data_IF_372952347195
#
_entry.id   IF_372952347195
#
_cell.length_a   1.000
_cell.length_b   1.000
_cell.length_c   1.000
_cell.angle_alpha   90.00
_cell.angle_beta   90.00
_cell.angle_gamma   90.00
#
_symmetry.space_group_name_H-M   'P 1'
#
loop_
_entity.id
_entity.type
_entity.pdbx_description
1 polymer ?
#
# COMPACT_ATOMS: atom_id res chain seq x y z
N UNK A 1 -1.89 -20.04 -27.06
CA UNK A 1 -1.11 -18.79 -27.28
C UNK A 1 -0.13 -18.55 -25.71
N UNK A 2 1.40 -18.42 -26.14
CA UNK A 2 2.29 -18.24 -25.85
C UNK A 2 2.27 -17.10 -24.89
N UNK A 3 2.25 -17.10 -23.49
CA UNK A 3 2.35 -16.07 -22.34
C UNK A 3 3.77 -15.76 -22.01
N UNK A 4 3.98 -14.40 -22.74
CA UNK A 4 5.90 -14.12 -22.59
C UNK A 4 5.96 -13.20 -21.04
N UNK A 5 6.08 -14.27 -20.23
CA UNK A 5 6.54 -13.91 -19.33
C UNK A 5 7.53 -12.60 -19.53
N UNK A 6 7.25 -11.33 -19.01
CA UNK A 6 8.22 -10.05 -18.79
C UNK A 6 8.13 -9.93 -17.36
N UNK A 7 9.50 -10.55 -17.37
CA UNK A 7 10.45 -10.43 -16.09
C UNK A 7 10.10 -9.17 -15.56
N UNK A 8 10.01 -9.10 -14.14
CA UNK A 8 10.00 -8.47 -13.24
C UNK A 8 11.44 -6.98 -14.05
N UNK A 9 10.95 -5.34 -14.62
CA UNK A 9 11.54 -4.33 -15.44
C UNK A 9 12.38 -4.05 -13.92
N UNK A 10 13.46 -4.30 -13.36
CA UNK A 10 14.20 -3.71 -12.70
C UNK A 10 15.28 -2.87 -12.86
N UNK A 11 15.35 -1.65 -12.67
CA UNK A 11 16.60 -0.77 -12.91
C UNK A 11 17.83 -1.23 -12.18
N UNK A 12 18.39 -1.83 -12.52
CA UNK A 12 19.53 -2.54 -11.72
C UNK A 12 20.70 -1.75 -12.32
N UNK A 13 21.74 -0.75 -11.40
CA UNK A 13 22.58 -0.10 -11.41
C UNK A 13 23.66 -1.10 -11.30
N UNK A 14 24.20 -1.95 -11.82
CA UNK A 14 25.68 -2.54 -11.71
C UNK A 14 27.19 -1.11 -11.63
N UNK A 15 27.19 -0.75 -10.42
CA UNK A 15 28.80 -0.56 -10.18
C UNK A 15 29.46 -1.53 -10.31
N UNK A 16 30.49 -1.15 -11.38
CA UNK A 16 31.59 -2.11 -11.70
C UNK A 16 33.15 -2.17 -9.95
N UNK A 17 32.73 -1.45 -8.76
CA UNK A 17 33.62 -1.49 -8.00
C UNK A 17 32.48 -1.41 -6.57
N UNK A 18 32.81 -2.47 -5.99
CA UNK A 18 32.14 -3.04 -4.67
C UNK A 18 32.35 -1.75 -3.58
N UNK A 19 31.15 -0.64 -3.57
CA UNK A 19 30.98 -0.14 -2.02
C UNK A 19 29.50 0.52 -2.53
N UNK A 20 28.35 0.28 -2.12
CA UNK A 20 27.93 1.36 -0.60
C UNK A 20 26.37 0.36 -0.28
N UNK A 21 26.54 0.41 0.85
CA UNK A 21 25.07 0.25 1.66
C UNK A 21 24.85 1.47 1.89
N UNK A 22 23.59 1.41 1.21
CA UNK A 22 23.20 3.06 1.47
C UNK A 22 20.93 2.07 1.44
N UNK A 23 20.46 2.81 1.91
CA UNK A 23 19.20 2.28 2.35
C UNK A 23 18.35 2.80 1.35
N UNK A 24 17.92 1.46 0.29
CA UNK A 24 17.12 1.95 -0.84
C UNK A 24 15.95 2.41 -0.87
N UNK A 25 16.15 3.52 -0.77
CA UNK A 25 14.42 4.24 -1.18
C UNK A 25 14.19 4.24 -2.65
N UNK A 26 13.66 2.91 -2.58
CA UNK A 26 12.92 2.20 -3.67
C UNK A 26 11.86 2.96 -4.05
N UNK A 27 11.47 3.90 -5.38
CA UNK A 27 10.49 4.87 -5.89
C UNK A 27 9.97 4.26 -6.84
N UNK A 28 8.34 4.55 -6.76
CA UNK A 28 7.95 4.41 -8.46
C UNK A 28 8.34 4.56 -9.29
N UNK A 29 8.09 3.53 -10.40
CA UNK A 29 8.98 4.16 -11.69
C UNK A 29 7.98 4.10 -12.93
N UNK A 30 6.65 4.47 -12.32
CA UNK A 30 5.20 3.94 -13.29
C UNK A 30 5.12 5.73 -13.87
N UNK A 31 5.67 7.06 -13.40
CA UNK A 31 5.59 7.68 -14.18
C UNK A 31 6.72 8.64 -14.73
N UNK A 32 7.34 7.44 -15.30
CA UNK A 32 8.63 7.35 -15.86
C UNK A 32 9.90 7.71 -14.87
N UNK A 33 11.43 7.77 -15.11
CA UNK A 33 12.60 8.01 -13.95
C UNK A 33 13.39 8.50 -14.92
N UNK A 34 14.01 9.96 -14.17
CA UNK A 34 15.35 10.26 -14.90
C UNK A 34 15.95 9.93 -13.95
N UNK A 35 17.75 9.75 -14.35
CA UNK A 35 18.49 9.15 -13.59
C UNK A 35 19.58 9.64 -13.79
N UNK A 36 20.61 10.12 -13.37
CA UNK A 36 22.15 10.78 -13.32
C UNK A 36 22.40 9.79 -13.01
N UNK A 37 23.98 8.82 -13.58
CA UNK A 37 25.66 8.30 -13.30
C UNK A 37 26.64 9.20 -12.98
N UNK A 38 26.82 9.29 -12.01
CA UNK A 38 28.04 10.26 -11.63
C UNK A 38 29.20 9.48 -10.97
N UNK A 39 30.25 10.05 -11.60
CA UNK A 39 32.00 9.01 -11.45
C UNK A 39 32.86 10.23 -11.25
N UNK A 40 33.56 9.57 -10.39
CA UNK A 40 34.96 10.35 -10.15
C UNK A 40 36.46 9.68 -10.73
N UNK A 41 37.37 10.08 -11.53
CA UNK A 41 38.16 9.42 -12.20
C UNK A 41 39.36 10.60 -11.98
N UNK A 42 40.35 10.37 -11.63
CA UNK A 42 41.47 11.45 -11.93
C UNK A 42 41.13 12.73 -11.40
N UNK A 43 40.41 13.14 -10.33
CA UNK A 43 39.43 14.55 -9.59
C UNK A 43 38.53 15.03 -10.67
N UNK A 44 38.67 14.67 -12.02
CA UNK A 44 37.50 14.71 -12.86
C UNK A 44 36.29 13.95 -12.39
N UNK A 45 35.27 14.71 -12.30
CA UNK A 45 33.63 14.14 -12.25
C UNK A 45 33.10 13.97 -13.69
N UNK A 46 32.84 13.28 -13.97
CA UNK A 46 31.77 12.61 -15.35
C UNK A 46 30.35 12.48 -14.98
N UNK A 47 29.68 12.76 -15.60
CA UNK A 47 28.20 12.55 -15.30
C UNK A 47 27.16 12.28 -16.98
N UNK A 48 26.36 11.45 -16.77
CA UNK A 48 25.31 11.10 -17.86
C UNK A 48 23.95 10.73 -17.32
N UNK A 49 22.96 11.49 -17.70
CA UNK A 49 21.52 11.33 -17.77
C UNK A 49 21.11 10.28 -18.45
N UNK A 50 20.08 9.24 -18.15
CA UNK A 50 19.11 8.57 -18.18
C UNK A 50 17.95 8.80 -18.40
N UNK A 51 17.01 8.37 -19.49
CA UNK A 51 15.22 8.17 -18.81
C UNK A 51 14.88 6.75 -19.25
N UNK A 52 13.96 6.85 -18.03
CA UNK A 52 12.98 5.45 -18.20
C UNK A 52 11.87 6.12 -18.58
N UNK A 53 11.24 5.65 -19.74
CA UNK A 53 10.00 5.94 -20.40
C UNK A 53 9.09 4.39 -19.99
N UNK A 54 7.94 4.53 -19.43
CA UNK A 54 6.96 3.64 -19.04
C UNK A 54 6.59 3.07 -20.51
N UNK A 55 6.10 2.05 -21.09
CA UNK A 55 5.42 1.64 -22.35
C UNK A 55 3.73 2.03 -21.75
N UNK A 56 3.29 2.11 -22.98
CA UNK A 56 1.87 2.14 -22.89
C UNK A 56 1.51 3.93 -23.17
N UNK A 57 0.39 3.60 -23.42
CA UNK A 57 -0.39 5.57 -23.91
C UNK A 57 -0.58 5.95 -22.46
N UNK A 58 0.02 6.93 -22.08
CA UNK A 58 -0.38 8.10 -21.20
C UNK A 58 -1.73 8.12 -20.95
N UNK A 59 -2.58 7.88 -19.77
CA UNK A 59 -3.83 7.82 -18.94
C UNK A 59 -4.52 6.23 -19.17
N UNK A 60 -3.96 5.58 -19.87
CA UNK A 60 -4.18 3.79 -19.49
C UNK A 60 -4.21 3.07 -18.51
N UNK A 61 -2.89 3.85 -17.80
CA UNK A 61 -2.73 3.31 -15.91
C UNK A 61 -3.89 3.34 -15.22
N UNK A 62 -4.18 2.75 -14.34
CA UNK A 62 -5.26 2.99 -13.13
C UNK A 62 -4.61 4.35 -12.70
N UNK A 63 -5.76 5.05 -12.21
CA UNK A 63 -5.70 6.55 -11.14
C UNK A 63 -6.38 5.81 -9.84
N UNK A 64 -5.98 6.77 -8.97
CA UNK A 64 -6.42 6.99 -7.67
C UNK A 64 -6.42 5.20 -6.78
N UNK A 65 -5.24 4.76 -6.84
CA UNK A 65 -4.98 3.65 -6.18
C UNK A 65 -5.12 3.84 -5.06
N UNK A 66 -5.87 2.81 -4.11
CA UNK A 66 -5.68 2.68 -2.71
C UNK A 66 -6.08 1.77 -2.08
N UNK A 67 -5.49 1.07 -0.91
CA UNK A 67 -5.91 -0.18 -0.76
C UNK A 67 -6.42 0.43 1.23
N UNK A 68 -6.99 -0.48 1.76
CA UNK A 68 -7.39 -0.45 3.41
C UNK A 68 -7.05 -2.37 4.09
N UNK A 69 -6.48 -1.81 4.91
CA UNK A 69 -6.18 -3.25 5.83
C UNK A 69 -7.35 -2.91 7.07
N UNK A 70 -8.17 -4.36 6.84
CA UNK A 70 -9.41 -4.32 8.08
C UNK A 70 -9.62 -5.53 8.69
N UNK A 71 -9.93 -5.79 9.68
CA UNK A 71 -10.67 -6.75 10.78
C UNK A 71 -8.81 -8.10 10.50
N UNK A 72 -7.52 -7.14 10.91
CA UNK A 72 -6.60 -7.85 11.33
C UNK A 72 -5.36 -8.18 10.23
N UNK A 73 -6.16 -8.52 9.23
CA UNK A 73 -5.45 -9.46 7.29
C UNK A 73 -6.07 -9.21 6.48
N UNK A 74 -7.32 -8.54 6.39
CA UNK A 74 -7.90 -8.61 5.12
C UNK A 74 -7.29 -7.14 4.52
N UNK A 75 -7.13 -6.88 2.98
CA UNK A 75 -6.94 -5.73 2.32
C UNK A 75 -8.08 -5.52 1.24
N UNK A 76 -8.42 -4.70 1.35
CA UNK A 76 -8.76 -4.21 -0.08
C UNK A 76 -8.36 -2.74 -0.83
N UNK A 77 -8.41 -3.13 -1.90
CA UNK A 77 -7.87 -2.19 -3.20
C UNK A 77 -8.68 -1.47 -4.36
N UNK A 78 -8.63 -0.75 -4.00
CA UNK A 78 -9.32 0.03 -5.46
C UNK A 78 -8.35 0.81 -6.38
N UNK A 79 -9.38 1.38 -7.55
CA UNK A 79 -8.84 2.11 -8.57
C UNK A 79 -9.74 2.57 -9.42
N UNK A 80 -8.98 3.70 -10.26
CA UNK A 80 -10.24 3.97 -11.31
C UNK A 80 -9.35 3.51 -12.19
N UNK A 81 -10.41 3.24 -13.24
CA UNK A 81 -9.97 2.97 -14.99
C UNK A 81 -9.18 4.05 -15.48
N UNK A 82 -7.83 3.77 -15.77
CA UNK A 82 -7.64 5.03 -16.91
C UNK A 82 -8.54 5.79 -17.99
N UNK A 83 -8.36 7.10 -17.80
CA UNK A 83 -8.94 8.05 -18.54
C UNK A 83 -9.40 7.51 -20.31
N UNK A 84 -7.96 7.40 -20.62
CA UNK A 84 -7.82 7.24 -22.07
C UNK A 84 -7.27 5.16 -22.16
N UNK A 85 -8.08 4.65 -20.88
CA UNK A 85 -8.16 2.71 -21.20
C UNK A 85 -8.73 2.44 -22.10
N UNK A 86 -8.76 1.74 -23.02
CA UNK A 86 -9.63 1.26 -24.17
C UNK A 86 -10.54 0.06 -23.30
N UNK A 87 -12.07 0.27 -23.65
CA UNK A 87 -12.89 -0.27 -23.17
C UNK A 87 -12.56 -1.86 -22.64
N UNK A 88 -11.67 -3.01 -23.36
CA UNK A 88 -11.82 -3.88 -23.53
C UNK A 88 -10.14 -3.94 -22.57
N UNK A 89 -9.83 -2.99 -21.97
CA UNK A 89 -9.13 -3.09 -20.52
C UNK A 89 -9.11 -3.73 -19.88
N UNK A 90 -8.16 -4.96 -19.18
CA UNK A 90 -8.34 -5.73 -18.05
C UNK A 90 -7.25 -5.19 -17.63
N UNK A 91 -7.27 -5.30 -16.23
CA UNK A 91 -6.15 -5.12 -14.64
C UNK A 91 -5.90 -6.04 -14.33
N UNK A 92 -4.63 -6.17 -13.22
CA UNK A 92 -4.23 -7.13 -12.71
C UNK A 92 -3.27 -6.49 -11.72
N UNK A 93 -3.72 -7.01 -10.17
CA UNK A 93 -3.05 -6.21 -9.27
C UNK A 93 -1.43 -7.24 -8.44
N UNK A 94 -0.70 -7.07 -8.29
CA UNK A 94 0.51 -7.84 -7.69
C UNK A 94 0.82 -7.41 -6.18
N UNK A 95 0.97 -8.39 -5.33
CA UNK A 95 1.96 -7.52 -4.17
C UNK A 95 2.81 -8.29 -3.62
N UNK A 96 4.44 -7.14 -3.33
CA UNK A 96 5.41 -7.65 -3.26
C UNK A 96 5.86 -7.61 -1.64
N UNK A 97 6.49 -8.67 -0.85
CA UNK A 97 6.93 -8.32 0.22
C UNK A 97 8.32 -7.71 0.49
N UNK A 98 9.10 -8.37 -0.40
CA UNK A 98 10.61 -8.09 -0.52
C UNK A 98 10.88 -8.72 -2.18
N UNK A 99 12.31 -8.36 -2.05
CA UNK A 99 12.45 -8.83 -3.48
C UNK A 99 13.10 -9.92 -4.34
N UNK A 100 13.04 -11.05 -2.85
CA UNK A 100 13.22 -12.18 -2.65
C UNK A 100 11.88 -13.16 -2.85
N UNK A 101 10.80 -12.40 -2.14
CA UNK A 101 9.73 -13.51 -2.30
C UNK A 101 8.83 -13.39 -2.97
N UNK A 102 8.35 -13.93 -3.76
CA UNK A 102 7.53 -14.63 -4.99
C UNK A 102 6.48 -13.59 -4.67
N UNK A 103 5.90 -12.61 -6.03
CA UNK A 103 4.67 -11.94 -6.35
C UNK A 103 3.66 -12.87 -5.70
N UNK A 104 2.61 -12.06 -4.99
CA UNK A 104 1.54 -12.19 -4.94
C UNK A 104 0.19 -11.34 -5.63
N UNK A 105 -0.50 -12.56 -6.92
CA UNK A 105 -1.47 -11.77 -7.46
C UNK A 105 -2.91 -12.40 -6.59
N UNK A 106 -3.50 -11.10 -7.00
CA UNK A 106 -4.31 -10.91 -6.93
C UNK A 106 -5.72 -11.70 -6.94
N UNK A 107 -6.29 -12.55 -6.32
CA UNK A 107 -7.08 -13.89 -6.90
C UNK A 107 -8.65 -13.41 -6.80
N UNK A 108 -8.99 -12.36 -5.53
CA UNK A 108 -10.49 -11.95 -6.12
C UNK A 108 -10.71 -10.56 -6.24
N UNK A 109 -11.22 -10.14 -7.63
CA UNK A 109 -11.54 -8.96 -7.92
C UNK A 109 -13.07 -8.85 -7.73
N UNK A 110 -13.10 -7.14 -8.29
CA UNK A 110 -14.61 -6.67 -8.67
C UNK A 110 -14.55 -6.34 -9.47
N UNK A 111 -15.59 -6.23 -10.45
CA UNK A 111 -15.86 -6.22 -11.90
C UNK A 111 -16.49 -4.76 -12.01
N UNK A 112 -16.08 -3.70 -12.94
CA UNK A 112 -17.27 -2.54 -13.17
C UNK A 112 -18.12 -3.09 -14.47
N UNK A 113 -18.92 -2.43 -14.83
CA UNK A 113 -20.19 -3.07 -15.78
C UNK A 113 -19.63 -3.42 -17.37
N UNK A 114 -18.07 -3.07 -17.46
CA UNK A 114 -17.49 -3.61 -18.54
C UNK A 114 -16.74 -4.83 -18.28
N UNK A 115 -16.75 -5.88 -16.69
CA UNK A 115 -16.18 -6.58 -16.65
C UNK A 115 -14.40 -6.19 -16.43
N UNK A 116 -14.17 -4.80 -16.25
CA UNK A 116 -12.76 -4.49 -15.95
C UNK A 116 -12.72 -4.60 -14.60
N UNK A 117 -11.44 -4.98 -14.03
CA UNK A 117 -10.93 -4.94 -12.90
C UNK A 117 -10.68 -3.87 -11.94
N UNK A 118 -11.70 -3.38 -11.16
CA UNK A 118 -11.88 -2.37 -10.78
C UNK A 118 -11.20 -1.98 -8.88
N UNK A 119 -11.59 -3.39 -8.47
CA UNK A 119 -10.96 -3.46 -6.96
C UNK A 119 -10.32 -5.10 -6.82
N UNK A 120 -9.71 -5.30 -5.84
CA UNK A 120 -9.16 -6.18 -5.56
C UNK A 120 -9.30 -6.79 -3.85
N UNK A 121 -9.60 -7.99 -3.82
CA UNK A 121 -9.60 -7.95 -2.11
C UNK A 121 -8.04 -9.25 -2.00
N UNK A 122 -7.25 -9.46 -1.15
CA UNK A 122 -6.32 -9.95 -0.70
C UNK A 122 -6.72 -10.30 0.96
N UNK A 123 -6.70 -11.99 1.22
CA UNK A 123 -6.95 -12.36 2.47
C UNK A 123 -5.68 -12.77 2.87
N UNK A 124 -5.38 -12.45 4.53
CA UNK A 124 -4.14 -13.02 5.10
C UNK A 124 -2.99 -12.46 4.71
N UNK A 125 -3.22 -10.83 4.62
CA UNK A 125 -2.13 -10.18 4.24
C UNK A 125 -1.08 -10.12 5.71
N UNK A 126 0.16 -10.30 5.36
CA UNK A 126 1.46 -10.03 6.46
C UNK A 126 1.50 -8.61 6.94
N UNK A 127 1.16 -7.76 7.77
CA UNK A 127 1.20 -6.68 8.44
C UNK A 127 2.81 -6.29 8.88
N UNK A 128 3.79 -6.03 7.75
CA UNK A 128 5.11 -5.49 8.00
C UNK A 128 5.62 -4.18 8.31
N UNK A 129 6.39 -3.61 9.03
CA UNK A 129 6.38 -2.36 9.48
C UNK A 129 7.67 -2.12 8.04
N UNK A 130 7.63 -2.51 6.99
CA UNK A 130 8.33 -1.89 5.95
C UNK A 130 7.66 -1.92 4.58
N UNK A 131 7.85 -1.14 3.66
CA UNK A 131 7.59 -0.46 2.74
C UNK A 131 7.44 -1.78 1.82
N UNK A 132 5.69 -2.05 1.15
CA UNK A 132 5.67 -3.44 0.80
C UNK A 132 4.93 -2.30 -1.57
N UNK A 133 5.64 -3.33 -2.23
CA UNK A 133 5.47 -2.86 -3.48
C UNK A 133 3.99 -3.76 -3.83
N UNK A 134 3.51 -2.76 -4.74
CA UNK A 134 2.31 -2.92 -5.80
C UNK A 134 1.98 -2.47 -7.07
N UNK A 135 2.24 -3.79 -7.68
CA UNK A 135 2.05 -3.20 -9.33
C UNK A 135 0.46 -3.58 -10.04
N UNK A 136 0.39 -2.77 -10.93
CA UNK A 136 -1.33 -3.28 -11.20
C UNK A 136 -0.63 -3.06 -12.85
N UNK A 137 -0.47 -4.08 -13.50
CA UNK A 137 -0.81 -4.36 -15.22
C UNK A 137 -1.85 -4.19 -15.56
N UNK A 138 -1.88 -3.96 -17.24
CA UNK A 138 -3.34 -4.14 -17.86
C UNK A 138 -2.94 -4.66 -19.50
N UNK A 139 -3.60 -5.20 -19.92
CA UNK A 139 -3.39 -5.90 -21.03
C UNK A 139 -5.10 -5.22 -21.86
N UNK A 140 -4.91 -4.79 -22.75
CA UNK A 140 -5.69 -4.73 -23.98
C UNK A 140 -5.42 -5.11 -25.48
N UNK A 141 -6.19 -5.41 -26.32
CA UNK A 141 -6.03 -5.96 -27.72
C UNK A 141 -6.03 -4.68 -29.09
N UNK A 142 -6.07 -3.52 -27.92
CA UNK A 142 -5.98 -2.42 -29.43
C UNK A 142 -4.77 -1.61 -28.59
N UNK A 143 -4.81 -1.42 -27.32
CA UNK A 143 -3.13 -0.81 -26.95
C UNK A 143 -2.53 -1.31 -26.12
N UNK A 144 -0.91 -1.10 -26.20
CA UNK A 144 -0.45 -1.04 -24.73
C UNK A 144 -0.98 -0.29 -23.42
N UNK A 145 -1.23 -0.93 -22.37
CA UNK A 145 -1.47 -0.40 -21.31
C UNK A 145 0.17 -0.05 -20.12
N UNK A 146 -0.18 1.35 -20.07
CA UNK A 146 0.70 1.41 -18.66
C UNK A 146 0.65 0.76 -17.50
N UNK A 147 1.69 0.62 -16.88
CA UNK A 147 1.73 -0.19 -15.62
C UNK A 147 1.52 1.21 -14.81
N UNK A 148 1.16 0.60 -13.34
CA UNK A 148 1.05 1.62 -12.14
C UNK A 148 2.17 0.60 -11.04
N UNK A 149 2.67 1.32 -10.38
CA UNK A 149 3.44 0.90 -9.02
C UNK A 149 3.30 2.03 -7.66
N UNK A 150 3.52 1.43 -6.73
CA UNK A 150 4.01 2.22 -5.56
C UNK A 150 4.81 1.15 -4.63
N UNK A 151 5.05 1.90 -3.73
CA UNK A 151 5.72 1.69 -2.34
C UNK A 151 4.51 2.31 -1.19
N UNK A 152 3.95 0.57 -0.13
CA UNK A 152 3.03 1.70 1.06
C UNK A 152 3.52 0.78 1.88
N UNK A 153 3.56 1.94 2.92
CA UNK A 153 4.29 0.86 4.39
C UNK A 153 2.38 0.40 4.64
N UNK A 154 2.43 -0.57 5.01
CA UNK A 154 1.19 -1.72 4.95
C UNK A 154 0.35 -0.92 6.57
N UNK A 155 1.18 -0.85 7.74
CA UNK A 155 0.86 0.10 9.18
C UNK A 155 0.06 1.38 8.62
N UNK A 156 0.50 2.11 8.08
CA UNK A 156 -0.06 2.98 7.23
C UNK A 156 -1.80 3.09 6.73
N UNK A 157 -1.73 2.29 6.30
CA UNK A 157 -3.17 1.56 5.74
C UNK A 157 -4.31 0.96 6.60
N UNK A 158 -3.70 0.13 7.55
CA UNK A 158 -4.68 -0.34 8.65
C UNK A 158 -5.88 0.21 9.62
N UNK A 159 -7.06 -0.22 8.94
CA UNK A 159 -8.30 0.11 9.92
C UNK A 159 -7.78 -0.44 11.30
N UNK A 160 -7.70 0.12 12.11
CA UNK A 160 -7.86 -0.92 13.35
C UNK A 160 -9.40 -0.63 13.85
N UNK A 161 -9.57 -1.50 14.67
CA UNK A 161 -10.73 -1.75 15.27
C UNK A 161 -11.05 -1.18 16.27
N UNK A 162 -11.84 -0.87 17.09
CA UNK A 162 -12.53 -0.20 18.25
C UNK A 162 -12.09 -1.34 19.30
N UNK A 163 -11.84 -0.42 20.36
CA UNK A 163 -11.63 -1.18 21.72
C UNK A 163 -12.79 -2.37 22.15
N UNK A 164 -12.22 -3.58 22.43
CA UNK A 164 -13.00 -4.37 22.80
C UNK A 164 -13.18 -4.72 24.50
N UNK A 165 -14.50 -4.97 24.30
CA UNK A 165 -14.73 -5.48 25.94
C UNK A 165 -15.05 -4.09 26.88
N UNK A 166 -15.26 -2.80 26.69
CA UNK A 166 -15.61 -1.82 27.32
C UNK A 166 -16.70 -1.78 28.19
N UNK A 167 -16.54 -2.01 29.79
CA UNK A 167 -17.04 -1.68 30.60
C UNK A 167 -17.06 -0.60 31.55
N UNK A 168 -18.14 -0.33 32.12
CA UNK A 168 -18.09 1.07 33.03
C UNK A 168 -18.53 0.48 34.56
N UNK A 169 -17.89 1.02 35.50
CA UNK A 169 -18.44 0.48 37.15
C UNK A 169 -18.43 1.67 37.66
N UNK A 170 -19.70 1.94 38.36
CA UNK A 170 -20.08 3.42 39.24
C UNK A 170 -20.03 2.32 40.48
N UNK A 171 -19.15 3.21 41.44
CA UNK A 171 -19.94 3.13 43.15
C UNK A 171 -20.59 4.87 43.77
N UNK A 172 -21.51 4.41 44.32
CA UNK A 172 -22.32 5.16 44.96
C UNK A 172 -21.20 6.09 46.06
N UNK A 173 -20.77 5.44 46.90
CA UNK A 173 -19.87 6.05 47.58
C UNK A 173 -18.32 5.87 47.85
N UNK A 174 -17.30 6.61 47.15
CA UNK A 174 -18.03 8.06 46.29
C UNK A 174 -18.43 7.83 45.31
N UNK A 175 -19.16 8.96 44.98
CA UNK A 175 -20.02 8.62 43.48
C UNK A 175 -19.01 9.12 42.42
N UNK A 176 -18.18 7.89 41.82
CA UNK A 176 -17.56 7.22 40.87
C UNK A 176 -17.52 6.47 39.98
N UNK A 177 -17.34 6.53 38.46
CA UNK A 177 -17.39 5.25 37.72
C UNK A 177 -15.56 5.25 36.76
N UNK A 178 -15.31 4.17 36.97
CA UNK A 178 -14.41 3.65 36.03
C UNK A 178 -14.64 2.78 35.02
N UNK A 179 -14.49 3.64 33.87
CA UNK A 179 -14.34 2.62 32.35
C UNK A 179 -13.35 2.00 32.12
N UNK A 180 -13.05 0.92 31.50
CA UNK A 180 -12.32 0.18 31.12
C UNK A 180 -12.76 -0.77 29.97
N UNK A 181 -11.25 -1.16 28.83
CA UNK A 181 -11.56 -1.43 27.86
C UNK A 181 -10.65 -2.43 27.05
N UNK A 182 -10.34 -3.19 26.20
CA UNK A 182 -9.21 -3.50 26.13
C UNK A 182 -8.89 -2.73 24.46
N UNK A 183 -7.15 -3.03 24.27
CA UNK A 183 -6.96 -2.48 23.00
C UNK A 183 -7.15 -3.14 21.87
N UNK A 184 -7.44 -2.96 21.36
CA UNK A 184 -7.75 -3.81 19.23
C UNK A 184 -6.16 -4.36 19.11
N UNK A 185 -7.20 -5.68 18.35
CA UNK A 185 -5.71 -6.32 18.04
C UNK A 185 -5.36 -5.71 16.89
N UNK A 186 -4.16 -6.03 17.00
CA UNK A 186 -3.01 -4.97 16.04
C UNK A 186 -1.87 -6.61 15.53
N UNK A 187 -1.72 -6.14 13.82
CA UNK A 187 -1.71 -7.59 13.68
C UNK A 187 0.01 -7.66 13.48
N UNK A 188 0.73 -6.15 13.34
CA UNK A 188 2.15 -6.15 13.08
C UNK A 188 3.00 -5.84 14.59
N UNK A 189 2.18 -6.17 15.91
CA UNK A 189 3.23 -6.07 17.21
C UNK A 189 3.09 -7.44 17.80
N UNK A 190 4.34 -7.71 17.16
CA UNK A 190 4.22 -9.04 17.90
C UNK A 190 5.40 -8.48 19.48
N UNK A 191 4.90 -8.92 20.72
CA UNK A 191 5.43 -8.79 21.90
C UNK A 191 5.10 -7.54 22.49
N UNK A 192 5.64 -6.64 23.55
CA UNK A 192 5.38 -6.00 24.61
C UNK A 192 5.77 -5.06 23.88
N UNK A 193 5.91 -4.35 23.01
CA UNK A 193 6.45 -3.23 22.53
C UNK A 193 5.22 -2.03 22.53
N UNK A 194 5.59 -0.79 23.24
CA UNK A 194 4.70 0.30 23.27
C UNK A 194 3.50 0.28 22.47
N UNK A 195 2.61 0.28 22.91
CA UNK A 195 1.05 0.44 22.19
C UNK A 195 0.97 1.91 22.28
N UNK A 196 1.39 2.78 21.28
CA UNK A 196 0.67 3.83 21.49
C UNK A 196 -0.08 4.37 20.61
N UNK A 197 -1.17 3.85 21.19
CA UNK A 197 -2.99 3.87 20.94
C UNK A 197 -3.03 5.26 21.57
N UNK A 198 -3.89 6.42 21.10
CA UNK A 198 -4.43 7.41 21.51
C UNK A 198 -6.04 6.85 21.37
N UNK A 199 -6.90 7.02 22.47
CA UNK A 199 -8.83 7.18 22.75
C UNK A 199 -8.94 8.15 22.70
N UNK A 200 -10.32 8.23 21.90
CA UNK A 200 -11.21 9.26 22.23
C UNK A 200 -11.96 8.93 23.19
N UNK A 201 -13.15 9.41 24.22
CA UNK A 201 -13.87 9.28 24.99
C UNK A 201 -15.04 10.24 25.00
N UNK A 202 -16.25 9.88 24.27
CA UNK A 202 -17.24 10.82 24.42
C UNK A 202 -18.43 10.44 25.40
N UNK A 203 -18.13 10.95 26.58
CA UNK A 203 -19.63 10.76 27.56
C UNK A 203 -20.81 11.65 27.39
N UNK A 204 -21.61 11.32 27.09
CA UNK A 204 -23.20 11.88 27.52
C UNK A 204 -24.13 11.72 28.38
N UNK A 205 -24.56 13.10 28.87
CA UNK A 205 -25.95 13.03 29.84
C UNK A 205 -26.88 13.23 28.53
N UNK A 206 -27.72 12.22 29.02
CA UNK A 206 -29.24 11.70 28.38
C UNK A 206 -30.10 12.60 28.60
N UNK A 207 -29.99 13.26 30.09
CA UNK A 207 -31.27 14.18 30.48
C UNK A 207 -30.80 15.80 29.77
N UNK A 208 -29.14 16.04 29.87
CA UNK A 208 -28.97 17.60 29.80
C UNK A 208 -28.77 17.50 27.92
N UNK A 209 -28.79 16.53 27.37
CA UNK A 209 -27.72 16.84 25.91
C UNK A 209 -25.95 16.90 25.98
N UNK A 210 -25.68 16.93 27.03
CA UNK A 210 -24.35 17.45 27.33
C UNK A 210 -22.93 16.64 26.75
N UNK A 211 -22.54 16.80 26.09
CA UNK A 211 -21.07 15.63 25.61
C UNK A 211 -20.05 16.48 25.93
N UNK A 212 -19.21 15.35 27.08
CA UNK A 212 -17.68 15.53 26.65
C UNK A 212 -17.02 14.44 26.56
N UNK A 213 -15.78 15.25 25.29
CA UNK A 213 -14.76 14.98 24.38
C UNK A 213 -13.60 14.72 25.38
N UNK A 214 -13.27 13.54 25.78
CA UNK A 214 -11.63 13.66 26.10
C UNK A 214 -10.73 12.54 25.34
#
# INVERSE_FOLDING_TARGET
>A
MKSKELRSMHVTFQVSRKSCFGIRQTKPIHKGALYSVKTMYNGTEYSEEGRFIPQGMNGTSVENFSCVIYNISFMNCTWNVGRNAPEDTQYFLYLLYSKEEDELRCSRYINDALGRHIACSFQDVKIVKEHVYFRVNGSSNKSEIQFYDEYICLYEIEKLTPPLNITVNCSEDPSECTATWESPKISHLEGNTDRCLKYQINIQNKETNVSIIS
#
